data_IF_031013571334
#
_entry.id   IF_031013571334
#
_cell.length_a   1.000
_cell.length_b   1.000
_cell.length_c   1.000
_cell.angle_alpha   90.00
_cell.angle_beta   90.00
_cell.angle_gamma   90.00
#
_symmetry.space_group_name_H-M   'P 1'
#
loop_
_entity.id
_entity.type
_entity.pdbx_description
1 polymer ?
#
# COMPACT_ATOMS: atom_id res chain seq x y z
N UNK A 1 6.57 -4.97 3.51
CA UNK A 1 6.22 -3.81 3.48
C UNK A 1 7.79 -2.90 3.67
N UNK A 2 8.16 -2.06 2.96
CA UNK A 2 9.61 -1.31 3.06
C UNK A 2 9.18 -0.59 4.06
N UNK A 3 8.40 0.54 3.93
CA UNK A 3 7.84 1.44 5.14
C UNK A 3 6.84 2.10 4.50
N UNK A 4 6.36 3.06 5.14
CA UNK A 4 4.95 3.87 5.69
C UNK A 4 5.27 4.95 5.44
N UNK A 5 4.62 6.30 4.23
CA UNK A 5 5.21 7.59 4.44
C UNK A 5 3.38 8.01 5.19
N UNK A 6 3.35 8.53 6.13
CA UNK A 6 2.10 9.41 6.93
C UNK A 6 2.44 10.56 7.12
N UNK A 7 2.13 11.84 7.23
CA UNK A 7 2.15 12.74 7.78
C UNK A 7 3.29 13.79 7.75
N UNK A 8 3.91 13.30 6.79
CA UNK A 8 5.70 13.65 6.60
C UNK A 8 6.70 12.90 7.38
N UNK A 9 6.34 11.83 7.85
CA UNK A 9 7.16 11.08 8.66
C UNK A 9 6.95 9.32 7.81
N UNK A 10 8.35 9.09 8.02
CA UNK A 10 8.49 7.56 7.73
C UNK A 10 8.38 6.39 8.96
N UNK A 11 7.56 5.53 8.51
CA UNK A 11 7.14 4.14 9.61
C UNK A 11 8.02 3.20 9.04
N UNK A 12 8.86 2.67 9.90
CA UNK A 12 9.03 1.43 9.76
C UNK A 12 8.17 0.29 9.86
N UNK A 13 7.77 -0.40 8.45
CA UNK A 13 6.62 -0.88 8.77
C UNK A 13 7.12 -2.41 9.58
N UNK A 14 6.34 -3.19 9.89
CA UNK A 14 6.54 -4.47 11.04
C UNK A 14 5.29 -5.22 10.39
N UNK A 15 5.17 -6.41 11.02
CA UNK A 15 3.84 -7.38 10.64
C UNK A 15 2.34 -6.83 11.35
N UNK A 16 2.28 -6.12 12.53
CA UNK A 16 1.05 -5.81 12.95
C UNK A 16 0.65 -3.99 12.77
N UNK A 17 1.95 -3.32 12.19
CA UNK A 17 1.57 -1.97 11.10
C UNK A 17 0.29 -1.90 10.68
N UNK A 18 -0.62 -0.73 11.23
CA UNK A 18 -1.95 -1.10 10.61
C UNK A 18 -1.97 0.24 9.30
N UNK A 19 -2.70 -0.24 8.15
CA UNK A 19 -2.04 0.62 7.07
C UNK A 19 -3.26 1.74 7.45
N UNK A 20 -3.69 3.44 7.60
CA UNK A 20 -4.50 3.70 7.62
C UNK A 20 -5.00 4.71 5.81
N UNK A 21 -5.85 5.22 5.83
CA UNK A 21 -6.43 6.55 4.75
C UNK A 21 -5.44 7.24 4.64
N UNK A 22 -5.30 7.37 3.15
CA UNK A 22 -3.74 8.16 2.68
C UNK A 22 -2.79 7.91 3.05
N UNK A 23 -1.93 7.27 3.58
CA UNK A 23 -0.55 6.41 3.63
C UNK A 23 -0.37 6.40 2.38
N UNK A 24 1.10 6.62 2.36
CA UNK A 24 2.09 6.18 0.94
C UNK A 24 2.82 4.85 1.22
N UNK A 25 2.57 3.85 1.08
CA UNK A 25 2.84 2.83 1.31
C UNK A 25 4.20 2.13 -0.13
N UNK A 26 5.35 2.00 0.97
CA UNK A 26 6.68 1.87 -0.04
C UNK A 26 6.82 0.21 -0.10
N UNK A 27 6.49 -0.15 -1.46
CA UNK A 27 7.00 -1.77 -1.76
C UNK A 27 8.40 -2.20 -2.62
N UNK A 28 8.61 -3.15 -2.16
CA UNK A 28 9.49 -3.63 -2.88
C UNK A 28 9.20 -4.76 -3.74
N UNK A 29 8.87 -4.99 -5.07
CA UNK A 29 8.65 -6.15 -6.05
C UNK A 29 9.84 -6.94 -6.87
N UNK A 30 9.83 -8.01 -6.43
CA UNK A 30 10.94 -8.71 -7.22
C UNK A 30 10.40 -8.65 -8.62
N UNK A 31 9.41 -9.05 -8.71
CA UNK A 31 9.12 -8.87 -10.07
C UNK A 31 7.14 -8.29 -10.61
N UNK A 32 8.15 -6.91 -11.58
CA UNK A 32 7.14 -5.98 -11.89
C UNK A 32 5.77 -6.31 -12.54
N UNK A 33 5.70 -7.79 -12.76
CA UNK A 33 4.32 -8.47 -13.33
C UNK A 33 3.30 -8.19 -12.22
N UNK A 34 3.64 -8.25 -10.62
CA UNK A 34 2.72 -8.10 -9.99
C UNK A 34 2.24 -7.08 -9.89
N UNK A 35 2.63 -5.53 -10.27
CA UNK A 35 2.39 -4.18 -10.10
C UNK A 35 0.86 -4.50 -10.30
N UNK A 36 0.16 -4.74 -10.89
CA UNK A 36 -1.46 -4.73 -11.48
C UNK A 36 -2.19 -5.56 -10.31
N UNK A 37 -1.57 -6.60 -9.85
CA UNK A 37 -2.48 -7.07 -8.57
C UNK A 37 -1.88 -6.03 -7.50
N UNK A 38 -1.17 -5.52 -7.26
CA UNK A 38 -0.70 -4.29 -6.03
C UNK A 38 -2.21 -3.13 -5.74
N UNK A 39 -1.93 -3.24 -6.83
CA UNK A 39 -3.00 -1.83 -7.53
C UNK A 39 -4.19 -2.26 -7.09
N UNK A 40 -4.91 -3.37 -7.77
CA UNK A 40 -5.58 -3.75 -7.63
C UNK A 40 -6.32 -3.86 -6.05
N UNK A 41 -5.11 -4.47 -5.21
CA UNK A 41 -5.42 -4.52 -3.31
C UNK A 41 -5.88 -3.33 -2.57
N UNK A 42 -5.18 -2.42 -3.31
CA UNK A 42 -5.00 -0.49 -2.77
C UNK A 42 -6.24 0.03 -3.66
N UNK A 43 -6.55 -0.66 -4.84
CA UNK A 43 -8.31 -0.45 -4.97
C UNK A 43 -9.43 -0.37 -4.01
N UNK A 44 -9.78 1.09 -3.80
CA UNK A 44 -11.43 1.29 -2.81
C UNK A 44 -12.24 -0.01 -3.33
N UNK A 45 -13.15 -0.28 -2.76
CA UNK A 45 -14.12 -1.22 -2.96
C UNK A 45 -15.49 -0.53 -4.07
N UNK A 46 -15.44 0.60 -3.83
CA UNK A 46 -16.37 1.35 -3.88
C UNK A 46 -16.08 1.64 -5.41
N UNK A 47 -15.13 1.86 -5.97
CA UNK A 47 -15.43 1.57 -7.46
C UNK A 47 -16.10 0.01 -7.94
N UNK A 48 -16.25 -1.05 -7.32
CA UNK A 48 -16.61 -2.72 -7.88
C UNK A 48 -18.30 -2.35 -7.96
N UNK A 49 -19.40 -1.20 -8.12
CA UNK A 49 -20.48 -1.10 -8.08
C UNK A 49 -20.54 -0.51 -9.20
N UNK A 50 -19.97 -0.13 -10.20
CA UNK A 50 -20.16 0.54 -11.41
C UNK A 50 -20.14 -0.20 -12.81
#
# INVERSE_FOLDING_TARGET
IGAIVRDDQVIIAHSDTKIEANDHVILFLVDKKYINDVEKLFQPSAFFFG
#
